data_IF_251963860338
#
_entry.id   IF_251963860338
#
_cell.length_a   1.000
_cell.length_b   1.000
_cell.length_c   1.000
_cell.angle_alpha   90.00
_cell.angle_beta   90.00
_cell.angle_gamma   90.00
#
_symmetry.space_group_name_H-M   'P 1'
#
loop_
_entity.id
_entity.type
_entity.pdbx_description
1 polymer ?
#
# COMPACT_ATOMS: atom_id res chain seq x y z
N UNK A 1 8.69 35.99 20.36
CA UNK A 1 7.99 35.43 21.26
C UNK A 1 8.36 35.27 22.39
N UNK A 2 8.88 35.55 23.30
CA UNK A 2 9.76 34.95 24.49
C UNK A 2 8.64 33.82 25.03
N UNK A 3 8.79 32.21 24.69
CA UNK A 3 8.49 31.28 25.43
C UNK A 3 8.60 31.33 27.26
N UNK A 4 8.05 31.78 28.23
CA UNK A 4 8.05 31.73 29.58
C UNK A 4 8.38 30.36 29.52
N UNK A 5 9.87 29.96 30.29
CA UNK A 5 10.62 28.59 30.25
C UNK A 5 9.99 28.36 31.45
N UNK A 6 8.73 27.84 31.63
CA UNK A 6 8.63 27.07 32.43
C UNK A 6 9.20 25.74 32.62
N UNK A 7 9.81 26.05 34.07
CA UNK A 7 10.47 24.46 34.63
C UNK A 7 9.57 23.25 34.23
N UNK A 8 10.04 22.04 34.32
CA UNK A 8 9.83 21.15 34.13
C UNK A 8 10.07 20.53 35.12
N UNK A 9 8.13 19.96 35.19
CA UNK A 9 8.11 19.48 36.62
C UNK A 9 9.16 18.05 36.50
N UNK A 10 9.43 17.10 37.56
CA UNK A 10 9.77 16.03 37.88
C UNK A 10 9.32 15.12 38.30
N UNK A 11 9.17 13.54 38.86
CA UNK A 11 8.41 12.80 39.86
C UNK A 11 8.97 13.14 41.17
N UNK A 12 10.06 13.94 41.08
CA UNK A 12 11.26 13.54 42.67
C UNK A 12 10.04 15.55 43.05
N UNK A 13 9.83 16.34 42.38
CA UNK A 13 8.74 17.30 43.06
C UNK A 13 7.94 16.92 43.35
N UNK A 14 7.01 15.37 43.30
CA UNK A 14 6.01 14.61 44.22
C UNK A 14 6.55 13.26 44.86
N UNK A 15 6.78 13.49 45.95
CA UNK A 15 7.24 13.07 47.24
C UNK A 15 6.36 12.26 48.36
N UNK A 16 5.02 12.67 47.68
CA UNK A 16 3.70 12.49 48.45
C UNK A 16 3.19 10.36 48.24
N UNK A 17 3.06 10.23 49.23
CA UNK A 17 3.25 8.81 49.10
C UNK A 17 1.32 8.11 48.66
N UNK A 18 0.61 9.22 47.86
CA UNK A 18 -0.72 9.31 47.15
C UNK A 18 -0.01 8.94 46.21
N UNK A 19 0.97 9.33 45.46
CA UNK A 19 1.08 9.95 43.77
C UNK A 19 1.83 8.72 43.81
N UNK A 20 2.74 7.94 44.06
CA UNK A 20 3.50 7.02 44.14
C UNK A 20 1.70 6.01 43.32
N UNK A 21 0.59 5.80 43.95
CA UNK A 21 0.13 5.01 42.73
C UNK A 21 -0.33 5.45 41.77
N UNK A 22 -0.74 6.63 41.71
CA UNK A 22 -0.83 7.33 39.99
C UNK A 22 0.29 6.97 39.18
N UNK A 23 1.22 7.04 39.70
CA UNK A 23 2.82 6.73 39.15
C UNK A 23 2.57 5.18 38.24
N UNK A 24 2.42 4.32 39.41
CA UNK A 24 2.17 2.64 39.23
C UNK A 24 0.93 3.08 38.07
N UNK A 25 -0.31 3.52 38.45
CA UNK A 25 -1.08 3.23 37.61
C UNK A 25 -1.00 3.86 35.82
N UNK A 26 -0.24 4.83 35.79
CA UNK A 26 0.35 5.69 34.53
C UNK A 26 1.01 4.91 34.01
N UNK A 27 1.99 4.30 34.72
CA UNK A 27 3.28 3.17 33.94
C UNK A 27 2.45 1.69 33.59
N UNK A 28 1.41 1.41 34.24
CA UNK A 28 0.58 0.17 33.54
C UNK A 28 -0.20 0.74 32.46
N UNK A 29 -0.80 2.12 31.84
CA UNK A 29 -1.49 2.33 31.50
C UNK A 29 -0.77 2.60 29.69
N UNK A 30 0.36 3.32 30.55
CA UNK A 30 1.95 2.79 28.59
C UNK A 30 2.05 1.68 28.75
N UNK A 31 2.22 0.75 29.47
CA UNK A 31 2.52 -0.48 28.81
C UNK A 31 1.82 -0.99 28.22
N UNK A 32 0.09 -0.47 28.81
CA UNK A 32 -0.97 -1.64 27.85
C UNK A 32 -1.00 -1.00 26.89
N UNK A 33 -1.01 0.86 26.57
CA UNK A 33 -0.72 1.12 25.38
C UNK A 33 -0.22 0.77 24.06
N UNK A 34 1.59 0.64 24.72
CA UNK A 34 2.25 -0.35 24.14
C UNK A 34 1.85 -1.05 23.16
N UNK A 35 1.42 -1.99 24.13
CA UNK A 35 0.60 -3.32 23.55
C UNK A 35 -0.37 -3.48 22.86
N UNK A 36 -1.49 -2.60 22.84
CA UNK A 36 -2.52 -2.28 22.02
C UNK A 36 -1.72 -1.74 20.26
N UNK A 37 -0.31 -1.07 20.52
CA UNK A 37 0.19 -0.74 19.13
C UNK A 37 0.93 -1.46 18.64
N UNK A 38 1.29 -2.25 19.40
CA UNK A 38 2.36 -4.00 19.33
C UNK A 38 1.00 -4.94 18.44
N UNK A 39 -0.18 -4.94 18.89
CA UNK A 39 -0.85 -6.20 18.69
C UNK A 39 -1.95 -5.58 16.67
N UNK A 40 -1.83 -4.08 16.82
CA UNK A 40 -2.37 -3.50 15.44
C UNK A 40 -1.01 -3.82 14.59
N UNK A 41 -0.13 -3.54 15.58
CA UNK A 41 1.23 -3.47 13.69
C UNK A 41 1.38 -4.80 13.69
N UNK A 42 1.11 -5.75 14.18
CA UNK A 42 1.28 -7.09 13.90
C UNK A 42 -0.18 -7.54 13.08
N UNK A 43 -1.35 -7.23 13.39
CA UNK A 43 -2.48 -7.81 12.50
C UNK A 43 -2.31 -6.74 11.29
N UNK A 44 -1.77 -5.61 10.96
CA UNK A 44 -1.60 -4.93 10.31
C UNK A 44 -0.15 -6.21 9.12
N UNK A 45 1.03 -6.36 9.69
CA UNK A 45 1.79 -7.44 9.16
C UNK A 45 1.11 -8.37 8.31
N UNK A 46 0.08 -8.76 9.00
CA UNK A 46 -0.63 -10.13 8.86
C UNK A 46 -1.56 -10.13 7.57
N UNK A 47 -2.30 -9.19 7.02
CA UNK A 47 -2.71 -8.50 6.32
C UNK A 47 -2.34 -8.44 4.97
N UNK A 48 -0.84 -7.38 5.42
CA UNK A 48 -0.02 -7.06 3.85
C UNK A 48 0.82 -8.75 3.86
N UNK A 49 0.94 -9.32 4.46
CA UNK A 49 1.45 -10.99 4.22
C UNK A 49 0.38 -11.94 3.28
N UNK A 50 -1.01 -11.84 3.85
CA UNK A 50 -1.76 -12.37 2.95
C UNK A 50 -2.18 -11.92 1.82
N UNK A 51 -2.29 -10.58 1.70
CA UNK A 51 -2.22 -9.42 0.62
C UNK A 51 -1.23 -10.33 -0.80
N UNK A 52 -0.06 -10.35 0.01
CA UNK A 52 0.89 -10.68 -0.66
C UNK A 52 0.85 -12.23 -1.56
N UNK A 53 0.42 -13.10 -0.57
CA UNK A 53 0.52 -14.36 -0.63
C UNK A 53 -0.70 -14.77 -1.98
N UNK A 54 -2.30 -13.96 -1.74
CA UNK A 54 -3.22 -13.89 -2.84
C UNK A 54 -2.61 -12.94 -3.84
N UNK A 55 -1.95 -12.06 -4.27
CA UNK A 55 -1.35 -11.68 -5.66
C UNK A 55 -0.63 -11.92 -6.03
N UNK A 56 0.39 -13.14 -5.06
CA UNK A 56 1.23 -14.21 -6.33
C UNK A 56 0.85 -15.25 -6.71
N UNK A 57 -0.43 -15.88 -5.83
CA UNK A 57 -1.38 -16.65 -6.41
C UNK A 57 -1.79 -16.60 -7.67
N UNK A 58 -2.50 -15.12 -7.64
CA UNK A 58 -2.98 -14.52 -9.07
C UNK A 58 -2.38 -14.66 -10.15
N UNK A 59 -1.04 -13.80 -9.47
CA UNK A 59 0.02 -14.17 -10.59
C UNK A 59 -0.04 -15.19 -11.21
N UNK A 60 0.52 -16.21 -10.48
CA UNK A 60 1.11 -17.28 -10.83
C UNK A 60 0.14 -18.24 -12.13
N UNK A 61 -1.41 -17.87 -11.19
CA UNK A 61 -2.33 -18.96 -11.95
C UNK A 61 -3.02 -18.35 -13.27
N UNK A 62 -3.03 -16.85 -13.49
CA UNK A 62 -2.60 -16.35 -14.37
C UNK A 62 -1.65 -16.10 -15.58
N UNK A 63 -0.20 -16.58 -15.41
CA UNK A 63 0.80 -16.72 -15.89
C UNK A 63 0.40 -18.11 -16.43
N UNK A 64 0.11 -19.65 -15.82
CA UNK A 64 -0.05 -20.84 -16.12
C UNK A 64 -1.48 -20.75 -17.83
N UNK A 65 -2.43 -20.02 -17.56
CA UNK A 65 -3.99 -19.80 -17.97
C UNK A 65 -3.07 -19.36 -19.17
N UNK A 66 -2.35 -17.64 -19.09
CA UNK A 66 -1.53 -17.32 -20.43
C UNK A 66 -0.62 -18.41 -21.38
N UNK A 67 -0.19 -19.30 -20.73
CA UNK A 67 0.69 -20.50 -21.57
C UNK A 67 -0.44 -21.36 -21.89
N UNK A 68 -1.00 -22.39 -20.98
CA UNK A 68 -2.11 -22.75 -21.84
C UNK A 68 -2.88 -21.91 -23.05
N UNK A 69 -3.36 -21.08 -22.74
CA UNK A 69 -4.09 -20.52 -23.72
C UNK A 69 -3.54 -20.13 -24.91
N UNK A 70 -1.97 -19.05 -24.53
CA UNK A 70 -1.43 -18.66 -26.07
C UNK A 70 -0.45 -19.00 -26.73
N UNK A 71 0.09 -20.49 -25.98
CA UNK A 71 1.53 -20.44 -26.15
C UNK A 71 1.72 -21.28 -27.96
N UNK A 72 0.51 -21.77 -27.93
CA UNK A 72 0.70 -22.37 -29.43
C UNK A 72 0.31 -21.53 -30.64
N UNK A 73 0.19 -20.06 -30.06
CA UNK A 73 -0.75 -19.13 -31.07
C UNK A 73 0.74 -18.36 -30.89
N UNK A 74 2.20 -18.50 -31.33
CA UNK A 74 3.09 -17.99 -31.37
C UNK A 74 3.15 -16.74 -32.56
N UNK A 75 2.37 -16.07 -33.25
CA UNK A 75 1.97 -15.51 -34.68
C UNK A 75 1.34 -14.21 -33.59
N UNK A 76 0.75 -14.24 -32.23
CA UNK A 76 -0.02 -13.79 -31.54
C UNK A 76 1.13 -12.84 -30.41
N UNK A 77 2.24 -12.86 -30.26
CA UNK A 77 2.86 -12.44 -29.31
C UNK A 77 3.60 -11.44 -29.45
N UNK A 78 2.54 -9.93 -29.83
CA UNK A 78 3.28 -8.63 -29.84
C UNK A 78 3.00 -7.96 -28.63
N UNK A 79 3.12 -6.69 -28.84
CA UNK A 79 3.73 -5.65 -27.62
C UNK A 79 2.10 -5.90 -26.90
N UNK A 80 0.79 -6.21 -27.43
CA UNK A 80 -0.06 -6.81 -26.21
C UNK A 80 0.15 -7.92 -25.38
N UNK A 81 0.87 -8.90 -25.98
CA UNK A 81 1.80 -9.77 -24.80
C UNK A 81 2.63 -9.64 -24.03
N UNK A 82 3.38 -8.51 -24.35
CA UNK A 82 4.61 -7.83 -23.64
C UNK A 82 4.24 -7.16 -22.80
N UNK A 83 2.52 -6.08 -22.87
CA UNK A 83 2.49 -5.61 -21.89
C UNK A 83 1.17 -6.03 -20.52
N UNK A 84 0.87 -7.36 -21.31
CA UNK A 84 0.33 -8.43 -19.97
C UNK A 84 1.72 -8.97 -19.41
N UNK A 85 2.17 -8.97 -20.21
CA UNK A 85 3.62 -9.77 -19.04
C UNK A 85 4.01 -9.08 -18.46
N UNK A 86 4.05 -7.35 -18.46
CA UNK A 86 4.73 -6.17 -17.86
C UNK A 86 3.96 -6.14 -16.56
N UNK A 87 2.03 -6.14 -16.80
CA UNK A 87 1.37 -5.76 -15.80
C UNK A 87 1.66 -7.36 -14.66
N UNK A 88 2.03 -8.04 -15.25
CA UNK A 88 2.09 -9.70 -14.30
C UNK A 88 3.03 -9.42 -13.32
N UNK A 89 4.52 -9.22 -14.04
CA UNK A 89 5.85 -8.80 -13.53
C UNK A 89 5.44 -7.72 -12.22
N UNK A 90 4.97 -6.59 -12.93
CA UNK A 90 5.09 -5.55 -12.00
C UNK A 90 3.92 -5.88 -10.51
N UNK A 91 2.38 -6.76 -10.87
CA UNK A 91 2.00 -7.13 -9.62
C UNK A 91 2.73 -8.21 -8.83
N UNK A 92 3.61 -9.27 -9.34
CA UNK A 92 4.64 -10.16 -8.78
C UNK A 92 5.64 -9.07 -7.90
N UNK A 93 6.14 -8.00 -8.24
CA UNK A 93 7.30 -6.92 -7.85
C UNK A 93 6.31 -6.09 -6.23
N UNK A 94 5.20 -6.31 -6.60
CA UNK A 94 4.03 -5.31 -5.54
C UNK A 94 3.99 -6.87 -4.50
N UNK A 95 3.56 -7.72 -4.96
CA UNK A 95 3.49 -8.97 -3.98
C UNK A 95 4.52 -9.06 -3.34
N UNK A 96 5.62 -9.09 -3.64
CA UNK A 96 7.09 -9.42 -3.13
C UNK A 96 7.37 -7.86 -2.22
N UNK A 97 7.49 -7.34 -2.41
CA UNK A 97 7.36 -5.59 -1.78
C UNK A 97 6.40 -5.63 -0.31
N UNK A 98 5.16 -6.13 -0.57
CA UNK A 98 4.09 -6.26 0.57
C UNK A 98 4.58 -7.40 1.78
N UNK A 99 5.06 -8.23 0.81
CA UNK A 99 5.84 -9.81 1.91
C UNK A 99 6.69 -8.94 2.62
N UNK A 100 7.74 -8.48 2.28
CA UNK A 100 9.22 -7.66 2.82
C UNK A 100 8.38 -6.72 3.48
N UNK A 101 7.44 -6.24 3.40
CA UNK A 101 7.11 -5.23 4.36
C UNK A 101 6.74 -5.72 5.75
N UNK A 102 5.44 -7.03 5.17
CA UNK A 102 5.76 -7.59 6.78
C UNK A 102 6.41 -8.09 7.26
N UNK A 103 7.53 -8.84 6.42
CA UNK A 103 8.61 -9.34 7.54
C UNK A 103 9.83 -8.39 8.05
N UNK A 104 9.44 -6.58 7.75
CA UNK A 104 10.27 -5.70 8.56
C UNK A 104 9.39 -5.31 9.42
N UNK A 105 8.20 -5.10 9.46
CA UNK A 105 7.19 -4.49 10.57
C UNK A 105 7.23 -6.00 11.34
N UNK A 106 7.42 -7.37 11.29
CA UNK A 106 7.63 -8.23 12.21
C UNK A 106 8.91 -8.13 12.99
N UNK A 107 9.69 -8.05 11.85
CA UNK A 107 11.46 -8.22 12.82
C UNK A 107 11.98 -6.71 13.46
N UNK A 108 11.08 -5.80 13.03
CA UNK A 108 11.95 -4.60 13.41
C UNK A 108 10.64 -3.49 14.67
N UNK A 109 9.53 -4.39 14.49
CA UNK A 109 8.28 -3.24 15.22
C UNK A 109 7.83 -4.27 16.53
N UNK A 110 7.19 -5.60 15.58
CA UNK A 110 6.27 -6.41 16.41
C UNK A 110 7.35 -7.10 17.36
N UNK A 111 8.40 -7.96 17.35
CA UNK A 111 9.25 -8.45 18.14
C UNK A 111 10.05 -7.36 19.16
N UNK A 112 10.61 -6.92 18.69
CA UNK A 112 11.32 -5.29 19.55
C UNK A 112 10.48 -4.94 20.58
N UNK A 113 9.10 -4.86 20.01
CA UNK A 113 8.41 -4.05 21.09
C UNK A 113 7.56 -4.96 21.99
N UNK A 114 7.54 -6.63 21.81
CA UNK A 114 6.53 -7.40 22.63
C UNK A 114 8.48 -7.49 23.64
N UNK A 115 9.35 -7.87 23.53
CA UNK A 115 10.50 -7.83 24.32
C UNK A 115 10.17 -6.59 25.25
N UNK A 116 10.10 -5.73 24.72
CA UNK A 116 10.20 -4.14 25.56
C UNK A 116 8.82 -4.25 26.70
N UNK A 117 7.91 -4.54 26.33
CA UNK A 117 6.88 -4.74 26.99
C UNK A 117 6.69 -5.38 28.16
N UNK A 118 7.42 -6.92 27.71
CA UNK A 118 7.80 -8.13 28.81
C UNK A 118 8.47 -7.23 29.94
N UNK A 119 9.98 -6.75 29.51
CA UNK A 119 10.72 -6.13 30.16
C UNK A 119 10.31 -4.93 31.33
N UNK A 120 9.55 -4.22 30.79
CA UNK A 120 9.07 -2.84 31.10
C UNK A 120 8.37 -3.82 32.52
N UNK A 121 7.21 -4.30 31.99
CA UNK A 121 6.40 -4.72 32.83
C UNK A 121 7.27 -5.60 34.18
N UNK A 122 8.23 -6.34 33.88
CA UNK A 122 8.81 -7.13 35.14
C UNK A 122 9.50 -5.93 35.85
N UNK A 123 10.17 -4.56 35.49
CA UNK A 123 10.76 -3.65 35.80
C UNK A 123 9.75 -3.02 36.43
N UNK A 124 8.27 -2.72 36.42
CA UNK A 124 7.57 -2.31 37.22
C UNK A 124 7.28 -2.87 38.26
N UNK A 125 7.27 -4.05 38.41
CA UNK A 125 6.83 -4.88 39.33
C UNK A 125 7.91 -4.89 40.58
N UNK A 126 9.00 -4.93 40.13
CA UNK A 126 10.77 -4.86 40.56
C UNK A 126 10.56 -3.47 41.67
N UNK A 127 10.29 -2.44 40.77
CA UNK A 127 10.06 -1.80 41.47
C UNK A 127 8.65 -0.99 42.78
N UNK A 128 7.23 -1.40 42.48
CA UNK A 128 6.46 -1.90 42.79
C UNK A 128 6.84 -2.61 44.44
N UNK A 129 7.40 -4.02 44.31
CA UNK A 129 7.97 -4.55 45.30
C UNK A 129 8.81 -3.72 46.31
N UNK A 130 10.09 -2.95 45.80
CA UNK A 130 11.07 -2.97 46.56
C UNK A 130 10.30 -1.54 46.92
N UNK A 131 9.53 -0.47 46.13
CA UNK A 131 8.13 0.19 47.84
C UNK A 131 7.48 -0.46 48.44
N UNK A 132 7.25 -1.50 48.68
CA UNK A 132 6.66 -2.21 49.50
C UNK A 132 7.77 -2.38 50.61
N UNK A 133 8.81 -3.15 50.20
CA UNK A 133 9.86 -3.60 51.59
C UNK A 133 10.44 -2.06 52.24
N UNK A 134 10.78 -1.33 51.33
CA UNK A 134 10.78 0.06 52.06
C UNK A 134 9.92 0.61 53.08
N UNK A 135 8.44 0.54 52.96
CA UNK A 135 7.98 0.78 53.75
C UNK A 135 7.18 -0.21 54.63
N UNK A 136 7.54 -1.66 54.41
CA UNK A 136 7.56 -2.67 55.72
C UNK A 136 8.88 -2.17 56.50
N UNK A 137 10.49 -1.94 56.17
CA UNK A 137 11.18 -1.60 56.56
C UNK A 137 10.94 -0.35 58.08
N UNK A 138 10.56 0.88 57.15
CA UNK A 138 9.58 1.59 58.07
C UNK A 138 8.57 1.38 59.06
N UNK A 139 7.97 0.69 58.75
CA UNK A 139 6.91 0.75 59.73
C UNK A 139 7.00 -0.49 60.78
N UNK A 140 8.08 -1.21 60.55
CA UNK A 140 8.74 -2.14 62.07
C UNK A 140 9.91 -1.09 62.44
N UNK A 141 10.13 -0.45 61.97
CA UNK A 141 11.27 0.36 62.72
C UNK A 141 10.51 1.30 63.54
N UNK A 142 9.17 2.00 63.18
CA UNK A 142 8.28 3.08 63.64
C UNK A 142 7.27 2.03 64.86
N UNK A 143 7.46 0.66 64.79
CA UNK A 143 6.32 -0.08 65.71
C UNK A 143 7.50 -0.44 66.70
N UNK A 144 8.50 -0.61 66.40
CA UNK A 144 9.58 -0.64 67.71
C UNK A 144 9.79 0.34 68.30
N UNK A 145 9.54 1.15 68.10
CA UNK A 145 10.01 2.94 68.60
C UNK A 145 8.64 3.28 69.50
N UNK A 146 7.40 2.55 69.22
CA UNK A 146 6.21 2.65 69.36
C UNK A 146 5.96 1.74 70.91
N UNK A 147 6.58 0.53 70.95
CA UNK A 147 6.65 -0.04 71.69
C UNK A 147 7.29 0.16 72.93
N UNK A 148 8.30 0.00 72.57
CA UNK A 148 9.59 0.67 73.69
C UNK A 148 9.10 1.72 74.42
N UNK A 149 8.77 3.09 73.81
CA UNK A 149 7.77 3.89 74.33
C UNK A 149 6.90 3.96 75.17
N UNK A 150 5.79 2.70 75.27
CA UNK A 150 4.81 2.78 75.92
C UNK A 150 5.64 1.57 77.01
N UNK A 151 6.38 1.06 76.40
CA UNK A 151 7.82 0.62 77.43
C UNK A 151 8.03 0.98 79.03
N UNK A 152 8.81 1.83 78.59
CA UNK A 152 9.09 2.80 79.58
C UNK A 152 8.56 3.94 80.18
N UNK A 153 7.27 3.76 79.44
CA UNK A 153 6.10 5.05 80.41
C UNK A 153 5.30 4.22 81.04
N UNK A 154 5.33 2.76 81.10
CA UNK A 154 4.43 1.95 81.94
C UNK A 154 5.68 2.10 83.17
N UNK A 155 6.86 1.58 82.81
CA UNK A 155 7.69 1.50 84.39
C UNK A 155 7.43 2.22 85.31
N UNK A 156 7.32 4.07 84.31
CA UNK A 156 7.85 5.08 84.99
C UNK A 156 6.31 5.03 85.92
N UNK A 157 4.96 4.55 85.22
CA UNK A 157 3.74 4.97 85.77
C UNK A 157 4.00 4.06 87.29
N UNK A 158 3.86 2.83 87.03
CA UNK A 158 4.40 1.74 87.85
C UNK A 158 5.17 2.07 88.87
N UNK A 159 6.51 2.31 89.05
CA UNK A 159 7.31 2.88 89.46
C UNK A 159 8.35 3.84 90.36
N UNK A 160 8.39 4.56 89.03
CA UNK A 160 8.84 6.10 88.97
C UNK A 160 9.99 5.55 88.68
N UNK A 161 11.12 6.10 89.03
CA UNK A 161 12.48 6.82 88.16
C UNK A 161 12.95 6.18 89.03
N UNK A 162 13.44 4.62 88.33
CA UNK A 162 14.36 3.62 88.67
C UNK A 162 15.22 3.75 87.92
N UNK A 163 16.57 2.63 88.02
CA UNK A 163 17.84 1.92 87.30
C UNK A 163 16.92 1.36 86.18
N UNK A 164 15.91 0.34 86.14
CA UNK A 164 15.45 0.08 85.09
C UNK A 164 14.66 0.84 84.26
N UNK A 165 13.97 2.21 84.33
CA UNK A 165 13.51 3.14 83.64
C UNK A 165 14.43 3.57 83.30
N UNK A 166 15.66 4.01 83.84
CA UNK A 166 16.73 4.64 82.78
C UNK A 166 17.24 3.54 81.45
N UNK A 167 17.34 2.73 81.94
CA UNK A 167 17.48 1.01 80.87
C UNK A 167 16.90 1.38 79.16
N UNK A 168 15.17 1.29 80.21
CA UNK A 168 14.24 1.44 78.95
C UNK A 168 14.44 2.44 78.23
N UNK A 169 14.67 3.80 78.78
CA UNK A 169 14.24 5.30 78.28
C UNK A 169 15.73 5.19 77.02
N UNK A 170 17.17 5.00 77.68
CA UNK A 170 17.79 5.13 76.93
C UNK A 170 18.11 4.15 75.88
N UNK A 171 17.15 2.80 75.62
CA UNK A 171 16.56 2.00 74.20
C UNK A 171 16.03 2.41 73.65
N UNK A 172 14.91 3.94 74.29
CA UNK A 172 13.83 4.26 73.46
C UNK A 172 14.40 5.18 72.44
N UNK A 173 15.77 6.06 73.07
CA UNK A 173 16.07 7.30 72.29
C UNK A 173 16.86 6.75 71.55
N UNK A 174 18.05 5.31 71.66
CA UNK A 174 19.00 4.88 70.26
C UNK A 174 17.89 4.71 69.64
N UNK A 175 16.76 3.30 69.58
CA UNK A 175 16.05 3.18 68.49
C UNK A 175 15.28 4.15 67.71
N UNK A 176 14.68 5.58 68.75
CA UNK A 176 14.15 6.67 67.96
C UNK A 176 15.06 7.63 66.78
N UNK A 177 16.72 7.82 67.35
CA UNK A 177 17.50 8.15 66.66
C UNK A 177 17.47 7.46 65.53
N UNK A 178 17.57 6.05 65.70
CA UNK A 178 17.50 5.09 64.34
C UNK A 178 16.74 4.95 63.25
N UNK A 179 15.65 5.40 63.78
CA UNK A 179 14.43 5.51 62.96
C UNK A 179 14.29 6.96 62.35
N UNK A 180 14.44 7.94 63.31
CA UNK A 180 14.78 9.33 62.73
C UNK A 180 15.28 9.13 61.53
N UNK A 181 16.48 8.41 61.93
CA UNK A 181 18.22 8.44 60.48
C UNK A 181 17.45 7.74 59.66
N UNK A 182 16.83 6.49 59.78
CA UNK A 182 16.50 5.82 58.72
C UNK A 182 15.39 6.42 57.88
N UNK A 183 14.36 7.23 58.42
CA UNK A 183 12.95 8.13 57.50
C UNK A 183 13.97 9.17 57.21
N UNK A 184 14.89 9.90 57.32
CA UNK A 184 15.70 10.56 57.16
C UNK A 184 16.43 10.79 55.63
N UNK A 185 17.01 9.46 55.18
CA UNK A 185 17.76 9.14 54.66
C UNK A 185 16.95 8.14 53.75
N UNK A 186 15.41 7.81 54.09
CA UNK A 186 14.68 7.18 52.71
C UNK A 186 13.44 8.56 52.02
N UNK A 187 13.69 9.68 53.01
CA UNK A 187 13.06 10.96 52.60
C UNK A 187 13.91 11.62 51.64
N UNK A 188 14.86 11.46 52.04
CA UNK A 188 15.92 12.91 51.12
C UNK A 188 17.10 11.89 50.10
N UNK A 189 16.97 10.54 50.11
CA UNK A 189 17.62 9.58 49.05
C UNK A 189 16.69 8.79 48.40
N UNK A 190 16.51 7.73 49.00
CA UNK A 190 15.96 6.80 48.38
C UNK A 190 14.69 6.93 47.74
N UNK A 191 13.91 7.59 48.03
CA UNK A 191 12.45 8.04 47.50
C UNK A 191 12.63 8.90 45.92
N UNK A 192 13.62 9.93 46.33
CA UNK A 192 13.99 10.39 45.36
C UNK A 192 14.84 9.82 43.67
N UNK A 193 15.07 8.77 44.36
CA UNK A 193 16.07 7.83 43.40
C UNK A 193 14.80 6.91 42.51
N UNK A 194 14.46 6.31 43.88
CA UNK A 194 13.22 5.69 43.11
C UNK A 194 12.28 6.64 42.06
N UNK A 195 12.12 7.43 42.25
CA UNK A 195 10.98 8.21 41.43
C UNK A 195 11.48 8.83 40.14
N UNK A 196 12.98 9.09 40.14
CA UNK A 196 13.74 9.23 39.04
C UNK A 196 13.84 8.43 38.41
N UNK A 197 14.05 7.00 38.50
CA UNK A 197 14.45 6.01 37.92
C UNK A 197 12.94 5.33 37.29
N UNK A 198 11.57 5.67 37.98
CA UNK A 198 10.43 6.01 37.49
C UNK A 198 10.28 6.70 36.50
N UNK A 199 10.41 7.56 36.52
CA UNK A 199 10.20 8.97 35.24
C UNK A 199 11.00 8.40 34.07
N UNK A 200 12.71 8.20 34.59
CA UNK A 200 13.36 7.33 33.66
C UNK A 200 12.88 6.71 32.32
N UNK A 201 11.91 5.50 33.39
CA UNK A 201 11.58 4.31 32.25
C UNK A 201 10.14 4.59 31.89
N UNK A 202 9.23 5.83 32.26
CA UNK A 202 8.69 6.27 31.53
C UNK A 202 8.59 6.94 30.66
N UNK A 203 9.90 8.05 30.35
CA UNK A 203 10.09 8.45 29.28
C UNK A 203 11.00 7.93 28.28
N UNK A 204 11.81 6.23 28.30
CA UNK A 204 12.07 5.12 27.29
C UNK A 204 10.88 4.82 26.87
N UNK A 205 10.07 4.63 28.08
CA UNK A 205 8.86 4.04 26.92
C UNK A 205 7.80 4.59 25.87
N UNK A 206 7.58 6.33 26.00
CA UNK A 206 7.43 6.81 25.21
C UNK A 206 8.28 7.13 23.89
N UNK A 207 9.86 7.69 24.46
CA UNK A 207 10.49 7.49 23.06
C UNK A 207 10.60 6.27 22.33
N UNK A 208 10.55 5.33 22.77
CA UNK A 208 10.51 3.85 22.18
C UNK A 208 8.94 3.32 21.01
N UNK A 209 8.03 3.69 22.07
CA UNK A 209 6.83 4.31 21.06
C UNK A 209 6.78 4.64 20.22
N UNK A 210 7.39 6.16 20.09
CA UNK A 210 7.42 7.48 19.25
C UNK A 210 8.12 6.72 18.15
N UNK A 211 9.19 6.14 18.49
CA UNK A 211 10.02 5.77 17.52
C UNK A 211 9.64 4.91 16.47
N UNK A 212 9.09 3.75 17.21
CA UNK A 212 8.53 3.08 16.59
C UNK A 212 7.26 2.86 15.75
N UNK A 213 6.42 3.85 15.98
CA UNK A 213 5.51 4.44 15.41
C UNK A 213 5.82 5.49 13.77
N UNK A 214 6.90 6.41 14.01
CA UNK A 214 8.03 6.77 13.27
C UNK A 214 8.07 5.71 12.30
N UNK A 215 8.87 4.49 12.70
CA UNK A 215 9.55 3.88 11.42
C UNK A 215 8.41 3.05 11.33
N UNK A 216 6.82 2.62 11.94
CA UNK A 216 6.11 2.45 11.18
C UNK A 216 5.25 3.03 9.81
N UNK A 217 5.17 4.07 9.83
CA UNK A 217 4.91 5.19 8.95
C UNK A 217 5.57 5.33 7.64
N UNK A 218 6.93 5.43 8.08
CA UNK A 218 8.13 5.55 6.79
C UNK A 218 8.55 3.88 6.44
N UNK A 219 7.57 2.64 6.48
CA UNK A 219 8.14 1.34 6.26
C UNK A 219 6.74 1.83 5.07
N UNK A 220 5.30 2.15 5.51
CA UNK A 220 4.33 2.25 4.72
C UNK A 220 4.63 3.08 3.45
N UNK A 221 5.16 4.48 3.91
CA UNK A 221 5.52 5.39 3.32
C UNK A 221 6.27 4.79 2.50
N UNK A 222 7.57 3.88 2.57
CA UNK A 222 8.28 4.06 1.02
C UNK A 222 7.92 2.67 0.34
N UNK A 223 7.19 2.00 1.10
CA UNK A 223 6.31 0.96 0.35
C UNK A 223 5.23 1.19 -1.01
N UNK A 224 4.45 2.63 -0.44
CA UNK A 224 3.66 3.04 -1.05
C UNK A 224 4.28 4.05 -2.51
N UNK A 225 5.22 4.74 -2.15
CA UNK A 225 6.58 5.09 -2.90
C UNK A 225 7.20 4.38 -3.93
N UNK A 226 7.53 3.30 -3.59
CA UNK A 226 8.31 2.36 -4.47
C UNK A 226 6.87 1.53 -5.73
N UNK A 227 5.67 1.51 -4.86
CA UNK A 227 4.81 1.17 -5.84
C UNK A 227 4.12 2.14 -7.10
N UNK A 228 4.13 3.38 -6.26
CA UNK A 228 3.89 4.24 -7.33
C UNK A 228 4.96 4.57 -8.21
N UNK A 229 5.75 4.55 -8.23
CA UNK A 229 7.37 4.50 -9.52
C UNK A 229 7.00 3.23 -10.41
N UNK A 230 6.72 2.25 -9.32
CA UNK A 230 6.43 1.04 -10.65
C UNK A 230 5.66 0.64 -11.61
N UNK A 231 4.50 1.43 -11.26
CA UNK A 231 3.12 1.72 -11.51
C UNK A 231 3.18 2.85 -12.56
N UNK A 232 3.75 4.12 -12.46
CA UNK A 232 3.70 4.58 -13.15
C UNK A 232 4.59 4.75 -14.56
N UNK A 233 5.72 3.74 -14.78
CA UNK A 233 6.68 3.55 -15.39
C UNK A 233 5.87 2.21 -16.20
N UNK A 234 4.73 1.73 -15.21
CA UNK A 234 3.85 0.45 -16.35
C UNK A 234 2.91 1.31 -16.98
N UNK A 235 2.77 2.70 -16.68
CA UNK A 235 1.49 3.65 -17.58
C UNK A 235 2.32 3.99 -18.66
N UNK A 236 3.44 4.50 -18.53
CA UNK A 236 4.02 4.83 -20.11
C UNK A 236 4.16 3.81 -21.03
N UNK A 237 4.85 2.48 -20.34
CA UNK A 237 4.95 1.63 -21.25
C UNK A 237 3.50 1.40 -22.39
N UNK A 238 2.12 1.52 -21.44
CA UNK A 238 0.99 0.95 -22.03
C UNK A 238 0.59 2.01 -22.43
N UNK A 239 0.88 3.48 -22.78
CA UNK A 239 0.53 4.58 -23.84
C UNK A 239 0.97 5.02 -24.86
N UNK A 240 2.36 4.18 -24.57
CA UNK A 240 3.65 3.96 -26.06
C UNK A 240 3.21 2.92 -27.16
N UNK A 241 2.62 2.05 -26.48
CA UNK A 241 1.65 1.16 -27.37
C UNK A 241 1.11 1.47 -28.50
N UNK A 242 1.22 1.82 -29.77
CA UNK A 242 1.20 1.82 -30.97
C UNK A 242 -0.13 1.06 -31.59
N UNK A 243 -1.30 1.05 -31.70
CA UNK A 243 -2.19 -0.18 -32.07
C UNK A 243 -1.97 -0.80 -33.71
N UNK A 244 -1.34 0.60 -34.55
CA UNK A 244 -1.35 0.55 -36.18
C UNK A 244 0.44 -0.30 -35.97
N UNK A 245 0.84 -0.28 -35.46
CA UNK A 245 2.21 -0.91 -35.07
C UNK A 245 2.17 -2.01 -34.77
N UNK A 246 1.23 -2.60 -33.65
CA UNK A 246 1.23 -4.08 -33.20
C UNK A 246 -0.10 -4.51 -34.37
N UNK A 247 -0.46 -4.15 -35.24
CA UNK A 247 -1.55 -4.96 -36.16
C UNK A 247 -0.40 -5.02 -37.32
N UNK A 248 0.61 -4.07 -37.66
CA UNK A 248 1.60 -4.03 -39.06
C UNK A 248 2.48 -5.48 -38.62
N UNK A 249 2.77 -5.53 -37.29
CA UNK A 249 3.81 -6.59 -36.58
C UNK A 249 3.18 -7.87 -36.94
N UNK A 250 1.58 -8.20 -36.64
CA UNK A 250 0.59 -9.17 -36.48
C UNK A 250 0.91 -9.61 -38.11
N UNK A 251 0.59 -8.45 -39.59
CA UNK A 251 0.20 -8.72 -40.70
C UNK A 251 1.80 -9.18 -41.14
N UNK A 252 2.98 -9.09 -41.07
CA UNK A 252 4.39 -9.48 -41.10
C UNK A 252 4.42 -11.17 -40.52
N UNK A 253 3.90 -10.96 -39.38
CA UNK A 253 4.31 -12.39 -38.73
C UNK A 253 3.71 -13.42 -39.88
N UNK A 254 2.05 -12.98 -40.19
CA UNK A 254 1.73 -14.06 -41.09
C UNK A 254 2.20 -13.96 -42.62
N UNK A 255 2.70 -13.31 -43.01
CA UNK A 255 3.47 -13.25 -44.50
C UNK A 255 4.47 -14.26 -44.16
N UNK A 256 5.37 -14.00 -43.42
CA UNK A 256 6.49 -14.98 -42.66
C UNK A 256 6.49 -16.63 -42.88
N UNK A 257 4.83 -16.51 -41.91
CA UNK A 257 4.31 -18.34 -41.73
C UNK A 257 3.84 -18.91 -43.32
N UNK A 258 3.98 -18.39 -44.24
CA UNK A 258 3.84 -19.00 -45.25
C UNK A 258 2.57 -18.23 -46.14
N UNK A 259 1.82 -17.60 -45.80
CA UNK A 259 0.73 -16.91 -46.44
C UNK A 259 1.49 -15.92 -47.42
N UNK A 260 0.87 -16.84 -48.65
CA UNK A 260 1.58 -15.66 -49.93
C UNK A 260 1.12 -14.26 -49.51
N UNK A 261 1.27 -13.46 -49.89
CA UNK A 261 0.86 -12.35 -49.72
C UNK A 261 -0.18 -11.78 -50.88
N UNK A 262 -1.22 -12.23 -50.98
CA UNK A 262 -2.63 -12.01 -52.05
C UNK A 262 -1.93 -10.53 -52.39
N UNK A 263 -1.30 -10.19 -53.79
CA UNK A 263 -0.67 -9.41 -54.19
C UNK A 263 -2.29 -8.83 -54.93
N UNK A 264 -2.47 -7.80 -54.68
CA UNK A 264 -3.95 -7.44 -55.45
C UNK A 264 -3.60 -7.78 -56.88
N UNK A 265 -4.77 -8.57 -57.17
CA UNK A 265 -4.64 -9.28 -58.01
C UNK A 265 -4.74 -8.06 -59.45
N UNK A 266 -3.37 -8.65 -60.59
CA UNK A 266 -2.85 -7.82 -61.39
C UNK A 266 -4.11 -7.45 -62.37
N UNK A 267 -4.07 -6.14 -62.96
CA UNK A 267 -5.29 -6.18 -63.66
C UNK A 267 -5.39 -6.79 -64.34
N UNK A 268 -6.79 -7.31 -64.60
CA UNK A 268 -7.17 -7.92 -65.70
C UNK A 268 -6.99 -7.09 -66.78
N UNK A 269 -6.05 -7.55 -67.39
CA UNK A 269 -5.76 -6.74 -68.90
C UNK A 269 -7.19 -7.53 -69.68
N UNK A 270 -7.63 -6.63 -70.38
CA UNK A 270 -8.78 -6.52 -71.36
C UNK A 270 -8.03 -7.67 -72.31
N UNK A 271 -8.86 -8.99 -72.34
CA UNK A 271 -8.85 -10.16 -73.42
C UNK A 271 -9.28 -9.01 -74.66
N UNK A 272 -8.75 -8.74 -75.56
CA UNK A 272 -9.08 -8.07 -77.01
C UNK A 272 -9.87 -9.30 -77.77
N UNK A 273 -11.01 -9.34 -77.21
CA UNK A 273 -11.93 -10.39 -78.01
C UNK A 273 -11.74 -10.11 -79.17
N UNK A 274 -11.51 -10.86 -80.22
CA UNK A 274 -11.49 -10.45 -81.83
C UNK A 274 -13.04 -11.25 -81.99
N UNK A 275 -13.41 -10.42 -82.87
CA UNK A 275 -14.96 -10.71 -83.47
C UNK A 275 -14.96 -12.03 -83.94
N UNK A 276 -15.60 -12.97 -83.90
CA UNK A 276 -15.55 -14.11 -84.81
C UNK A 276 -16.42 -13.86 -85.97
N UNK A 277 -16.39 -13.04 -86.96
CA UNK A 277 -17.33 -12.82 -87.89
C UNK A 277 -16.11 -12.97 -89.15
N UNK A 278 -15.85 -13.96 -89.69
CA UNK A 278 -15.47 -13.81 -91.47
C UNK A 278 -14.79 -15.00 -92.00
N UNK A 279 -15.67 -16.12 -91.54
CA UNK A 279 -15.74 -17.31 -92.63
C UNK A 279 -16.81 -17.14 -93.26
N UNK A 280 -16.71 -15.86 -94.75
CA UNK A 280 -17.41 -15.94 -95.94
C UNK A 280 -16.47 -15.55 -96.99
N UNK A 281 -15.66 -15.90 -97.69
CA UNK A 281 -15.30 -15.37 -99.01
C UNK A 281 -16.77 -15.35 -99.83
N UNK A 282 -17.06 -14.45 -99.97
CA UNK A 282 -17.78 -13.57 -101.75
C UNK A 282 -16.96 -11.90 -101.56
N UNK A 283 -17.21 -11.47 -102.25
CA UNK A 283 -17.51 -10.36 -103.56
C UNK A 283 -19.09 -9.60 -103.18
N UNK A 284 -18.78 -8.45 -102.60
CA UNK A 284 -19.78 -7.14 -102.84
C UNK A 284 -18.76 -5.91 -102.38
N UNK A 285 -18.28 -5.07 -103.51
CA UNK A 285 -17.64 -4.26 -103.64
C UNK A 285 -18.14 -3.13 -103.34
N UNK A 286 -19.32 -2.91 -102.40
CA UNK A 286 -20.13 -1.61 -102.27
C UNK A 286 -20.26 -0.98 -100.36
N UNK A 287 -18.99 -1.67 -99.82
CA UNK A 287 -18.65 -1.69 -98.79
C UNK A 287 -17.39 -0.60 -98.09
N UNK A 288 -16.90 0.09 -99.18
CA UNK A 288 -15.60 0.83 -98.95
C UNK A 288 -16.00 2.11 -98.31
N UNK A 289 -17.60 2.66 -97.66
CA UNK A 289 -17.98 4.28 -96.98
C UNK A 289 -18.14 3.98 -95.88
N UNK A 290 -17.82 2.93 -95.13
CA UNK A 290 -17.94 3.40 -93.77
C UNK A 290 -16.74 3.89 -92.62
N UNK A 291 -16.48 5.13 -92.55
CA UNK A 291 -16.00 5.66 -92.36
C UNK A 291 -15.53 5.51 -90.66
N UNK A 292 -14.48 6.01 -90.40
CA UNK A 292 -14.16 6.00 -88.65
C UNK A 292 -15.05 6.59 -87.73
N UNK A 293 -15.99 7.14 -88.46
CA UNK A 293 -17.28 8.07 -88.01
C UNK A 293 -18.08 7.03 -87.10
N UNK A 294 -18.05 5.91 -87.26
CA UNK A 294 -19.07 4.98 -86.53
C UNK A 294 -18.78 4.97 -84.79
N UNK A 295 -17.05 4.57 -84.90
CA UNK A 295 -16.72 4.39 -83.34
C UNK A 295 -17.02 5.47 -82.66
N UNK A 296 -16.28 6.64 -83.31
CA UNK A 296 -16.41 8.50 -83.15
C UNK A 296 -17.91 8.84 -82.49
N UNK A 297 -18.87 8.00 -83.53
CA UNK A 297 -20.16 8.60 -83.35
C UNK A 297 -20.61 7.81 -81.64
N UNK A 298 -20.44 6.76 -81.61
CA UNK A 298 -20.54 5.69 -80.80
C UNK A 298 -19.98 6.73 -78.99
N UNK A 299 -18.69 6.66 -79.38
CA UNK A 299 -18.52 6.97 -78.25
C UNK A 299 -18.47 8.79 -77.81
N UNK A 300 -18.60 9.67 -78.90
CA UNK A 300 -19.22 11.16 -78.89
C UNK A 300 -20.73 11.39 -78.37
N UNK A 301 -21.52 10.15 -78.71
CA UNK A 301 -23.12 10.23 -77.98
C UNK A 301 -22.82 9.72 -76.58
N UNK A 302 -22.40 8.61 -76.30
CA UNK A 302 -21.96 8.02 -74.79
C UNK A 302 -21.42 8.18 -74.09
N UNK A 303 -20.31 9.24 -74.28
CA UNK A 303 -19.43 9.58 -73.60
C UNK A 303 -20.27 11.02 -72.36
N UNK A 304 -21.36 11.70 -72.93
CA UNK A 304 -21.80 13.14 -72.48
C UNK A 304 -23.03 12.17 -71.43
N UNK A 305 -23.53 10.52 -71.76
CA UNK A 305 -23.91 10.01 -70.61
C UNK A 305 -23.44 9.26 -69.72
N UNK A 306 -22.55 8.92 -70.09
CA UNK A 306 -21.48 8.12 -69.40
C UNK A 306 -20.60 9.15 -68.06
N UNK A 307 -20.54 10.17 -68.64
CA UNK A 307 -20.13 11.82 -67.78
C UNK A 307 -20.92 11.93 -67.18
N UNK A 308 -22.59 12.12 -67.42
CA UNK A 308 -23.63 12.33 -66.80
C UNK A 308 -23.96 11.76 -65.56
N UNK A 309 -23.65 9.89 -65.85
CA UNK A 309 -23.91 9.00 -65.00
C UNK A 309 -23.27 9.33 -63.92
N UNK A 310 -21.60 8.62 -64.51
CA UNK A 310 -20.49 8.90 -63.37
C UNK A 310 -20.82 10.07 -62.87
N UNK A 311 -21.23 11.51 -63.12
CA UNK A 311 -21.60 12.15 -62.07
C UNK A 311 -22.21 12.14 -61.12
N UNK A 312 -23.44 11.54 -61.30
CA UNK A 312 -24.55 11.31 -60.65
C UNK A 312 -24.48 10.40 -59.91
N UNK A 313 -23.41 9.14 -60.00
CA UNK A 313 -22.87 8.40 -59.22
C UNK A 313 -21.90 8.81 -58.07
N UNK A 314 -20.62 9.91 -58.77
CA UNK A 314 -19.96 9.72 -57.90
C UNK A 314 -20.31 10.98 -56.80
N UNK A 315 -22.06 12.08 -56.68
CA UNK A 315 -22.85 12.58 -56.22
C UNK A 315 -23.29 11.50 -55.16
N UNK A 316 -23.86 10.68 -55.20
CA UNK A 316 -24.22 9.63 -54.70
C UNK A 316 -23.93 8.94 -53.85
N UNK A 317 -22.44 8.36 -54.47
CA UNK A 317 -21.58 7.96 -53.64
C UNK A 317 -21.09 8.55 -52.54
N UNK A 318 -20.69 10.49 -52.80
CA UNK A 318 -19.97 11.03 -52.14
C UNK A 318 -21.76 10.99 -50.92
N UNK A 319 -22.78 11.15 -51.60
CA UNK A 319 -23.46 11.12 -50.59
C UNK A 319 -23.91 9.84 -49.19
N UNK A 320 -23.81 8.72 -49.77
CA UNK A 320 -23.49 7.88 -48.78
C UNK A 320 -22.29 7.56 -47.70
N UNK A 321 -20.96 8.21 -48.57
CA UNK A 321 -19.89 8.56 -47.87
C UNK A 321 -20.43 9.30 -46.21
N UNK A 322 -21.01 10.71 -46.56
CA UNK A 322 -20.93 11.02 -45.75
C UNK A 322 -22.19 10.62 -44.46
N UNK A 323 -23.33 9.56 -45.22
CA UNK A 323 -24.14 8.93 -44.07
C UNK A 323 -23.47 7.74 -43.20
N UNK A 324 -22.58 7.09 -43.79
CA UNK A 324 -21.32 6.29 -43.52
C UNK A 324 -20.87 6.95 -42.27
N UNK A 325 -19.91 7.85 -42.79
CA UNK A 325 -19.44 8.46 -41.60
C UNK A 325 -20.29 9.31 -40.55
N UNK A 326 -21.64 9.40 -40.79
CA UNK A 326 -22.61 10.09 -39.85
C UNK A 326 -22.69 8.69 -38.89
N UNK A 327 -23.03 7.44 -39.54
CA UNK A 327 -23.15 6.17 -38.73
C UNK A 327 -21.99 6.26 -37.92
N UNK A 328 -20.90 6.02 -38.30
CA UNK A 328 -19.77 5.51 -37.43
C UNK A 328 -19.48 6.69 -36.63
N UNK A 329 -19.63 7.90 -36.76
CA UNK A 329 -19.57 8.52 -35.44
C UNK A 329 -20.56 8.52 -34.76
N UNK A 330 -21.85 7.85 -35.02
CA UNK A 330 -23.06 8.01 -33.85
C UNK A 330 -22.75 6.63 -33.18
N UNK A 331 -22.08 5.81 -34.01
CA UNK A 331 -21.59 4.49 -33.40
C UNK A 331 -20.50 4.65 -31.64
N UNK A 332 -19.27 5.47 -32.58
CA UNK A 332 -18.48 5.86 -31.38
C UNK A 332 -18.95 7.02 -30.07
N UNK A 333 -20.00 7.26 -30.53
CA UNK A 333 -20.86 8.18 -28.98
C UNK A 333 -21.49 7.36 -28.35
N UNK A 334 -22.24 6.10 -29.34
CA UNK A 334 -22.92 5.10 -28.11
C UNK A 334 -21.99 4.18 -27.44
N UNK A 335 -20.89 4.01 -27.88
CA UNK A 335 -20.14 3.38 -27.84
C UNK A 335 -19.35 3.78 -26.43
N UNK A 336 -19.02 5.20 -26.35
CA UNK A 336 -18.46 6.23 -25.55
C UNK A 336 -19.92 6.28 -24.54
N UNK A 337 -20.68 6.40 -24.32
CA UNK A 337 -21.94 6.67 -23.20
C UNK A 337 -22.02 5.56 -22.79
N UNK A 338 -21.90 4.21 -23.16
CA UNK A 338 -22.08 2.90 -22.86
C UNK A 338 -20.52 2.67 -21.99
N UNK A 339 -19.64 2.87 -22.49
CA UNK A 339 -18.47 2.71 -21.54
C UNK A 339 -18.60 3.96 -20.32
N UNK A 340 -18.44 5.11 -20.46
CA UNK A 340 -19.06 5.87 -19.35
C UNK A 340 -20.11 5.23 -18.01
N UNK A 341 -21.30 4.79 -19.01
CA UNK A 341 -22.35 4.09 -18.20
C UNK A 341 -21.99 2.73 -17.24
N UNK A 342 -21.22 1.98 -17.90
CA UNK A 342 -20.57 0.76 -17.44
C UNK A 342 -19.59 1.19 -15.91
N UNK A 343 -18.14 2.32 -16.43
CA UNK A 343 -17.64 3.30 -15.59
C UNK A 343 -18.73 3.67 -13.87
N UNK A 344 -19.18 4.31 -14.44
CA UNK A 344 -20.26 4.88 -13.25
C UNK A 344 -21.01 3.54 -12.33
N UNK A 345 -21.78 2.62 -12.96
CA UNK A 345 -22.44 1.65 -12.32
C UNK A 345 -21.46 0.65 -11.51
N UNK A 346 -19.81 1.06 -11.87
CA UNK A 346 -18.74 0.17 -11.23
C UNK A 346 -18.17 0.77 -9.80
N UNK A 347 -18.23 1.89 -10.06
CA UNK A 347 -18.54 3.03 -9.01
C UNK A 347 -19.54 3.06 -8.00
N UNK A 348 -20.79 2.68 -8.43
CA UNK A 348 -22.01 2.96 -7.60
C UNK A 348 -21.96 1.18 -6.68
N UNK A 349 -20.69 0.23 -7.56
CA UNK A 349 -21.27 -0.74 -6.53
C UNK A 349 -20.14 -0.76 -5.97
N UNK A 350 -18.82 -0.13 -5.61
CA UNK A 350 -17.85 -0.17 -4.76
C UNK A 350 -17.73 0.80 -3.73
N UNK A 351 -19.45 1.50 -3.74
CA UNK A 351 -19.52 2.71 -2.32
C UNK A 351 -21.15 1.77 -1.34
#
# INVERSE_FOLDING_TARGET
>A
MASSSRRRLSFVDFPDPQVWHKLIEYAEVTITFTKLITDFTNQWAKICFLASSQLHQLVSDFRKKTETEIRDKCHLRGRMYDLWESLLLESELESQSLKKMACLMEKEICTPLASFITNKSVELSINRQHRCDLHEILGTSHAIVQDLQEGYATIYNDSGVTPEFHHAHNQYVIELVGANGLLSKYQYYVLPQLLQGMEQSQIDVIDTVCQNLQLFASLIENYHEQRHRSFASFVVTSTTTDPNEELENYICSINESGGEPSTPPINIEFEIFHSPVNKLTTYDSRLQHLSPHTTEQLIVYAAPIIQSQLSLRCRETAERLKEVKKEKSALLAVVNKTLTKHHQQHEDQQQ
#
